data_IF_880395872383
#
_entry.id   IF_880395872383
#
_cell.length_a   1.000
_cell.length_b   1.000
_cell.length_c   1.000
_cell.angle_alpha   90.00
_cell.angle_beta   90.00
_cell.angle_gamma   90.00
#
_symmetry.space_group_name_H-M   'P 1'
#
loop_
_entity.id
_entity.type
_entity.pdbx_description
1 polymer ?
#
# COMPACT_ATOMS: atom_id res chain seq x y z
N UNK A 1 -19.35 76.48 17.99
CA UNK A 1 -20.00 75.89 16.88
C UNK A 1 -18.64 75.14 16.47
N UNK A 2 -17.21 75.56 17.06
CA UNK A 2 -16.04 74.41 16.24
C UNK A 2 -15.97 73.22 17.51
N UNK A 3 -16.59 72.93 18.76
CA UNK A 3 -16.29 72.04 19.24
C UNK A 3 -17.09 70.82 18.95
N UNK A 4 -18.08 71.21 18.04
CA UNK A 4 -19.37 70.27 17.55
C UNK A 4 -18.39 69.65 16.10
N UNK A 5 -18.02 70.39 15.52
CA UNK A 5 -17.17 69.91 14.38
C UNK A 5 -15.99 69.26 14.29
N UNK A 6 -15.49 69.71 15.44
CA UNK A 6 -14.22 68.85 15.87
C UNK A 6 -14.57 67.18 16.78
N UNK A 7 -15.41 67.03 17.42
CA UNK A 7 -16.18 66.23 17.40
C UNK A 7 -16.67 65.07 16.20
N UNK A 8 -17.13 65.25 15.21
CA UNK A 8 -17.97 65.09 14.26
C UNK A 8 -16.58 64.34 13.41
N UNK A 9 -15.09 65.05 13.55
CA UNK A 9 -14.30 64.47 13.06
C UNK A 9 -13.65 63.51 13.39
N UNK A 10 -13.14 63.89 14.78
CA UNK A 10 -12.98 62.48 15.18
C UNK A 10 -13.53 61.01 15.04
N UNK A 11 -15.20 61.49 15.05
CA UNK A 11 -15.57 60.10 14.79
C UNK A 11 -15.66 59.90 13.73
N UNK A 12 -15.58 61.06 12.32
CA UNK A 12 -14.90 60.11 11.28
C UNK A 12 -13.47 59.34 10.62
N UNK A 13 -12.54 59.97 12.01
CA UNK A 13 -11.30 59.61 11.94
C UNK A 13 -11.27 57.86 12.40
N UNK A 14 -12.14 57.45 13.57
CA UNK A 14 -12.33 56.92 13.89
C UNK A 14 -13.09 55.67 13.12
N UNK A 15 -14.35 55.81 13.03
CA UNK A 15 -14.98 55.36 11.90
C UNK A 15 -13.75 54.88 10.30
N UNK A 16 -13.27 55.43 9.80
CA UNK A 16 -12.41 55.23 9.09
C UNK A 16 -11.00 54.43 9.26
N UNK A 17 -10.77 54.26 10.74
CA UNK A 17 -9.83 53.01 10.94
C UNK A 17 -10.33 51.71 10.73
N UNK A 18 -11.58 51.97 11.66
CA UNK A 18 -12.65 50.67 11.85
C UNK A 18 -12.99 50.01 10.93
N UNK A 19 -13.31 50.65 9.75
CA UNK A 19 -13.30 50.51 8.49
C UNK A 19 -12.00 49.53 7.64
N UNK A 20 -10.82 50.38 8.21
CA UNK A 20 -9.85 49.53 7.07
C UNK A 20 -9.42 48.52 7.75
N UNK A 21 -9.34 48.38 9.53
CA UNK A 21 -9.21 47.33 10.13
C UNK A 21 -9.82 46.20 9.79
N UNK A 22 -11.28 46.29 9.50
CA UNK A 22 -12.24 45.73 8.58
C UNK A 22 -11.84 45.13 7.64
N UNK A 23 -11.42 45.55 6.78
CA UNK A 23 -10.75 45.22 5.57
C UNK A 23 -10.05 44.15 5.62
N UNK A 24 -9.00 44.67 6.45
CA UNK A 24 -7.58 44.01 6.70
C UNK A 24 -8.29 42.08 7.34
N UNK A 25 -9.15 41.98 7.92
CA UNK A 25 -9.67 41.10 8.98
C UNK A 25 -10.10 40.06 7.64
N UNK A 26 -11.05 41.13 6.83
CA UNK A 26 -11.26 40.46 5.71
C UNK A 26 -10.79 39.88 5.01
N UNK A 27 -9.43 40.44 4.41
CA UNK A 27 -8.69 39.90 3.75
C UNK A 27 -7.66 38.72 4.06
N UNK A 28 -7.75 38.63 5.27
CA UNK A 28 -7.33 37.70 6.35
C UNK A 28 -7.55 36.79 6.20
N UNK A 29 -9.21 36.64 6.31
CA UNK A 29 -10.25 35.46 6.51
C UNK A 29 -10.11 35.31 5.32
N UNK A 30 -10.29 35.29 4.10
CA UNK A 30 -10.52 35.05 2.90
C UNK A 30 -9.47 34.26 2.48
N UNK A 31 -8.19 35.10 2.63
CA UNK A 31 -6.77 34.05 2.74
C UNK A 31 -6.94 32.62 3.31
N UNK A 32 -7.05 32.81 4.58
CA UNK A 32 -7.36 31.54 5.97
C UNK A 32 -8.22 30.53 4.75
N UNK A 33 -9.54 30.91 4.23
CA UNK A 33 -10.43 30.16 3.64
C UNK A 33 -10.09 29.57 2.66
N UNK A 34 -9.30 30.37 1.58
CA UNK A 34 -8.98 29.31 0.30
C UNK A 34 -7.79 28.35 0.69
N UNK A 35 -7.17 28.69 1.65
CA UNK A 35 -5.69 27.74 2.01
C UNK A 35 -6.71 26.49 2.74
N UNK A 36 -7.88 26.82 3.64
CA UNK A 36 -8.67 25.58 4.32
C UNK A 36 -9.10 24.75 2.94
N UNK A 37 -9.65 25.37 1.79
CA UNK A 37 -10.41 25.07 0.98
C UNK A 37 -9.19 23.98 0.02
N UNK A 38 -7.81 24.46 -0.35
CA UNK A 38 -7.05 24.01 -0.59
C UNK A 38 -6.77 22.44 0.05
N UNK A 39 -6.96 22.53 1.09
CA UNK A 39 -6.40 21.18 1.85
C UNK A 39 -7.88 20.00 1.76
N UNK A 40 -9.07 20.63 2.22
CA UNK A 40 -10.04 19.65 2.00
C UNK A 40 -10.17 19.06 0.68
N UNK A 41 -9.61 19.65 -0.19
CA UNK A 41 -9.75 19.12 -1.82
C UNK A 41 -8.39 18.21 -1.76
N UNK A 42 -7.38 18.60 -1.39
CA UNK A 42 -6.39 17.04 -1.28
C UNK A 42 -7.08 16.06 -0.19
N UNK A 43 -7.63 16.76 0.76
CA UNK A 43 -8.18 15.48 1.40
C UNK A 43 -9.27 14.54 1.02
N UNK A 44 -10.14 15.15 -0.12
CA UNK A 44 -11.30 14.37 -0.33
C UNK A 44 -10.12 13.44 -1.37
N UNK A 45 -9.47 13.70 -2.34
CA UNK A 45 -8.77 13.22 -3.33
C UNK A 45 -7.42 12.17 -2.61
N UNK A 46 -7.23 11.92 -1.45
CA UNK A 46 -6.98 11.08 -0.76
C UNK A 46 -7.60 9.93 0.17
N UNK A 47 -8.88 10.47 0.15
CA UNK A 47 -10.16 10.16 0.66
C UNK A 47 -10.50 8.95 -0.68
N UNK A 48 -10.78 9.65 -1.60
CA UNK A 48 -10.90 8.60 -2.98
C UNK A 48 -9.98 7.86 -3.46
N UNK A 49 -8.85 7.85 -3.33
CA UNK A 49 -7.74 6.81 -3.55
C UNK A 49 -7.89 5.49 -2.26
N UNK A 50 -8.21 6.09 -0.99
CA UNK A 50 -7.97 4.36 -0.05
C UNK A 50 -9.08 4.31 -0.67
N UNK A 51 -10.47 4.52 -0.81
CA UNK A 51 -11.26 3.68 -1.32
C UNK A 51 -11.05 2.98 -2.59
N UNK A 52 -10.23 3.30 -3.26
CA UNK A 52 -10.27 2.66 -4.59
C UNK A 52 -9.08 1.48 -3.94
N UNK A 53 -8.07 1.91 -3.06
CA UNK A 53 -7.06 0.77 -2.55
C UNK A 53 -8.17 -0.39 -2.08
N UNK A 54 -9.00 0.19 -1.30
CA UNK A 54 -9.97 -0.91 -0.44
C UNK A 54 -10.40 -1.68 -1.58
N UNK A 55 -11.27 -1.26 -2.32
CA UNK A 55 -11.80 -2.25 -3.21
C UNK A 55 -11.07 -3.27 -3.81
N UNK A 56 -10.15 -2.69 -4.39
CA UNK A 56 -8.71 -3.85 -5.13
C UNK A 56 -8.13 -4.85 -3.93
N UNK A 57 -7.39 -4.31 -3.07
CA UNK A 57 -7.81 -5.10 -1.80
C UNK A 57 -8.74 -6.38 -1.74
N UNK A 58 -9.96 -5.72 -1.30
CA UNK A 58 -11.22 -6.62 -1.56
C UNK A 58 -11.22 -7.83 -2.83
N UNK A 59 -11.13 -7.26 -3.78
CA UNK A 59 -11.23 -7.89 -5.09
C UNK A 59 -9.67 -9.23 -5.38
N UNK A 60 -8.69 -8.90 -4.70
CA UNK A 60 -7.58 -9.77 -4.53
C UNK A 60 -7.81 -11.06 -2.98
N UNK A 61 -8.49 -10.21 -2.15
CA UNK A 61 -8.71 -11.09 -1.28
C UNK A 61 -9.83 -12.14 -1.70
N UNK A 62 -10.99 -12.03 -2.32
CA UNK A 62 -12.12 -12.84 -3.07
C UNK A 62 -10.96 -13.51 -4.16
N UNK A 63 -10.28 -13.23 -5.31
CA UNK A 63 -9.49 -14.17 -5.57
C UNK A 63 -8.79 -14.91 -5.21
N UNK A 64 -7.69 -15.15 -3.73
CA UNK A 64 -7.44 -15.63 -2.83
C UNK A 64 -8.00 -16.54 -2.39
N UNK A 65 -9.02 -16.63 -1.96
CA UNK A 65 -10.37 -17.48 -1.35
C UNK A 65 -10.81 -18.09 -2.64
N UNK A 66 -10.84 -17.33 -3.60
CA UNK A 66 -11.23 -18.62 -4.80
C UNK A 66 -10.87 -19.29 -5.21
N UNK A 67 -8.84 -19.34 -5.27
CA UNK A 67 -7.99 -20.29 -5.93
C UNK A 67 -8.24 -21.11 -4.70
N UNK A 68 -8.23 -20.55 -3.41
CA UNK A 68 -7.95 -21.95 -2.04
C UNK A 68 -8.71 -22.55 -2.44
N UNK A 69 -10.32 -22.50 -2.27
CA UNK A 69 -11.43 -23.20 -2.39
C UNK A 69 -11.13 -24.31 -3.91
N UNK A 70 -10.37 -23.68 -4.98
CA UNK A 70 -10.44 -24.56 -6.00
C UNK A 70 -9.27 -25.66 -5.85
N UNK A 71 -7.90 -25.39 -4.53
CA UNK A 71 -6.97 -26.26 -4.57
C UNK A 71 -7.55 -27.33 -3.73
N UNK A 72 -8.35 -26.75 -2.46
CA UNK A 72 -9.09 -28.02 -1.63
C UNK A 72 -10.18 -28.59 -2.55
N UNK A 73 -10.72 -28.24 -3.63
CA UNK A 73 -11.51 -29.66 -4.66
C UNK A 73 -10.67 -30.34 -4.91
N UNK A 74 -9.99 -29.56 -5.86
CA UNK A 74 -8.67 -30.39 -6.61
C UNK A 74 -7.57 -31.75 -5.78
N UNK A 75 -7.60 -31.14 -4.25
CA UNK A 75 -6.71 -32.31 -3.29
C UNK A 75 -8.10 -33.21 -3.14
N UNK A 76 -9.71 -32.92 -2.48
CA UNK A 76 -10.22 -33.92 -2.83
C UNK A 76 -10.67 -34.85 -3.55
N UNK A 77 -10.73 -34.36 -4.85
CA UNK A 77 -10.76 -35.33 -6.14
C UNK A 77 -9.34 -35.98 -6.71
N UNK A 78 -8.33 -36.05 -5.96
CA UNK A 78 -6.84 -36.43 -5.95
C UNK A 78 -7.39 -38.05 -4.47
N UNK A 79 -8.30 -37.72 -3.60
CA UNK A 79 -8.09 -38.28 -2.73
C UNK A 79 -8.96 -39.65 -3.26
N UNK A 80 -10.13 -39.17 -3.52
CA UNK A 80 -10.82 -39.95 -3.78
C UNK A 80 -10.68 -41.04 -4.96
N UNK A 81 -9.58 -40.77 -5.90
CA UNK A 81 -8.52 -41.87 -6.88
C UNK A 81 -7.67 -42.32 -6.52
N UNK A 82 -7.51 -42.47 -5.13
CA UNK A 82 -6.09 -43.08 -4.75
C UNK A 82 -6.17 -44.36 -3.56
N UNK A 83 -7.22 -45.23 -3.67
CA UNK A 83 -7.09 -46.31 -3.33
C UNK A 83 -7.18 -47.46 -4.31
N UNK A 84 -5.59 -47.52 -4.73
CA UNK A 84 -4.49 -48.57 -5.38
C UNK A 84 -3.75 -48.30 -5.46
N UNK A 85 -2.57 -48.53 -4.76
CA UNK A 85 -0.94 -48.26 -4.91
C UNK A 85 0.09 -48.54 -4.57
N UNK A 86 0.30 -48.99 -3.37
CA UNK A 86 1.79 -49.41 -3.20
C UNK A 86 2.99 -49.11 -3.23
N UNK A 87 3.88 -49.08 -1.91
CA UNK A 87 5.32 -48.92 -1.49
C UNK A 87 6.13 -48.07 -1.77
N UNK A 88 6.66 -47.59 -0.28
CA UNK A 88 8.01 -47.80 0.23
C UNK A 88 9.15 -47.16 -0.36
N UNK A 89 10.06 -46.16 -0.04
CA UNK A 89 11.62 -45.83 -0.11
C UNK A 89 11.86 -45.12 0.46
N UNK A 90 12.85 -45.44 0.99
CA UNK A 90 13.55 -44.52 2.37
C UNK A 90 14.33 -42.94 1.57
N UNK A 91 14.79 -41.54 2.30
CA UNK A 91 15.70 -41.12 2.80
C UNK A 91 16.10 -39.92 2.83
N UNK A 92 16.86 -39.71 3.75
CA UNK A 92 17.30 -38.11 5.05
C UNK A 92 18.09 -37.75 4.16
N UNK A 93 17.59 -36.16 3.97
CA UNK A 93 18.84 -35.53 3.46
C UNK A 93 18.75 -34.01 3.79
N UNK A 94 19.18 -33.46 4.60
CA UNK A 94 19.37 -32.14 5.52
C UNK A 94 19.54 -31.19 4.47
N UNK A 95 19.06 -29.81 4.42
CA UNK A 95 19.58 -28.46 3.58
C UNK A 95 19.25 -27.54 4.56
N UNK A 96 19.85 -27.39 5.80
CA UNK A 96 19.64 -26.04 6.83
C UNK A 96 20.15 -24.81 5.62
N UNK A 97 19.70 -24.02 5.48
CA UNK A 97 20.88 -22.36 5.22
C UNK A 97 20.41 -21.16 6.28
N UNK A 98 21.24 -21.82 7.18
CA UNK A 98 21.14 -20.40 8.29
C UNK A 98 20.78 -19.72 8.91
N UNK A 99 20.52 -20.79 10.18
CA UNK A 99 20.21 -20.76 11.64
C UNK A 99 20.90 -19.97 12.47
N UNK A 100 21.50 -19.07 12.94
CA UNK A 100 22.49 -18.36 14.46
C UNK A 100 21.64 -18.28 15.26
N UNK A 101 21.46 -19.39 16.34
CA UNK A 101 21.51 -19.62 17.53
C UNK A 101 20.00 -19.34 18.28
N UNK A 102 19.30 -20.78 18.78
CA UNK A 102 19.14 -20.54 20.64
C UNK A 102 18.03 -19.76 20.55
N UNK A 103 16.34 -20.76 20.99
CA UNK A 103 16.07 -21.16 22.40
C UNK A 103 14.51 -22.38 22.11
N UNK A 104 14.65 -22.88 22.67
CA UNK A 104 13.61 -24.24 22.55
C UNK A 104 12.41 -23.27 22.77
N UNK A 105 11.34 -23.73 21.66
CA UNK A 105 10.36 -24.24 22.36
C UNK A 105 9.48 -25.33 21.12
N UNK A 106 9.24 -26.47 21.83
CA UNK A 106 8.74 -27.39 21.02
C UNK A 106 6.76 -27.56 20.74
N UNK A 107 6.86 -28.26 19.36
CA UNK A 107 5.01 -28.28 19.84
C UNK A 107 4.84 -27.79 18.12
N UNK A 108 3.99 -29.04 17.75
CA UNK A 108 2.77 -29.01 16.69
C UNK A 108 3.05 -29.09 15.53
N UNK A 109 3.24 -30.37 15.07
CA UNK A 109 3.29 -30.57 13.12
C UNK A 109 2.43 -30.34 12.76
N UNK A 110 2.61 -29.96 11.56
CA UNK A 110 1.60 -30.46 9.82
C UNK A 110 2.86 -30.35 8.83
N UNK A 111 2.64 -31.64 8.29
CA UNK A 111 3.28 -31.59 7.39
C UNK A 111 2.46 -31.10 6.31
N UNK A 112 2.99 -30.36 5.59
CA UNK A 112 2.27 -29.26 4.68
C UNK A 112 3.11 -29.85 3.49
N UNK A 113 2.60 -31.17 2.45
CA UNK A 113 3.44 -31.43 1.39
C UNK A 113 3.48 -30.55 0.59
N UNK A 114 4.18 -29.27 0.56
CA UNK A 114 4.50 -28.77 -0.87
C UNK A 114 4.85 -29.73 -1.69
N UNK A 115 3.69 -29.40 -3.05
CA UNK A 115 3.77 -30.05 -3.86
C UNK A 115 5.26 -29.13 -5.16
N UNK A 116 5.88 -29.70 -5.42
CA UNK A 116 7.45 -29.81 -5.96
C UNK A 116 6.99 -28.93 -7.11
N UNK A 117 6.57 -27.42 -6.57
CA UNK A 117 6.80 -26.56 -7.54
C UNK A 117 8.27 -26.12 -8.30
N UNK A 118 7.82 -25.71 -9.63
CA UNK A 118 9.17 -26.05 -10.44
C UNK A 118 10.43 -24.99 -9.94
N UNK A 119 11.30 -25.41 -9.70
CA UNK A 119 12.57 -24.64 -8.87
C UNK A 119 12.69 -23.23 -9.82
N UNK A 120 12.02 -22.43 -9.43
CA UNK A 120 12.14 -20.96 -9.72
C UNK A 120 13.93 -20.51 -9.34
N UNK A 121 14.73 -20.52 -10.19
CA UNK A 121 15.80 -20.31 -10.21
C UNK A 121 15.47 -18.88 -10.42
N UNK A 122 15.68 -17.81 -9.73
CA UNK A 122 15.93 -16.53 -9.87
C UNK A 122 17.01 -15.88 -9.72
N UNK A 123 17.44 -15.05 -11.06
CA UNK A 123 18.66 -15.09 -11.03
C UNK A 123 18.81 -13.63 -9.66
N UNK A 124 19.90 -14.24 -8.77
CA UNK A 124 20.58 -13.13 -7.52
C UNK A 124 20.95 -12.13 -8.35
N UNK A 125 20.79 -10.78 -7.78
CA UNK A 125 21.91 -9.99 -8.34
C UNK A 125 23.08 -9.68 -7.41
N UNK A 126 24.52 -10.02 -7.83
CA UNK A 126 25.04 -9.72 -7.30
C UNK A 126 25.91 -8.55 -7.21
N UNK A 127 25.44 -7.62 -7.11
CA UNK A 127 25.83 -5.81 -7.01
C UNK A 127 26.32 -5.53 -8.98
N UNK A 128 26.99 -6.63 -9.66
CA UNK A 128 27.25 -5.80 -10.99
C UNK A 128 26.54 -6.03 -11.98
N UNK A 129 26.62 -5.23 -13.61
CA UNK A 129 25.65 -4.92 -14.63
C UNK A 129 24.41 -4.84 -14.08
N UNK A 130 23.35 -3.95 -13.74
CA UNK A 130 22.16 -3.99 -12.94
C UNK A 130 21.36 -3.81 -14.60
N UNK A 131 22.02 -3.23 -15.86
CA UNK A 131 21.36 -3.69 -17.21
C UNK A 131 20.83 -4.35 -17.78
N UNK A 132 21.89 -5.60 -17.18
CA UNK A 132 21.84 -7.17 -18.11
C UNK A 132 20.77 -7.99 -17.26
N UNK A 133 20.92 -7.28 -15.97
CA UNK A 133 19.97 -8.55 -14.65
C UNK A 133 18.48 -7.89 -14.78
N UNK A 134 18.63 -6.72 -15.04
CA UNK A 134 16.66 -6.26 -15.35
C UNK A 134 16.44 -6.62 -16.75
N UNK A 135 17.50 -7.40 -17.47
CA UNK A 135 16.75 -7.54 -19.01
C UNK A 135 16.47 -9.48 -18.51
N UNK A 136 17.38 -9.85 -17.63
CA UNK A 136 17.21 -11.29 -17.24
C UNK A 136 16.05 -11.28 -16.68
N UNK A 137 15.88 -10.73 -15.22
CA UNK A 137 14.17 -10.78 -14.93
C UNK A 137 13.17 -10.38 -15.45
N UNK A 138 13.45 -9.59 -16.77
CA UNK A 138 11.75 -9.40 -17.32
C UNK A 138 11.73 -10.29 -17.80
N UNK A 139 12.35 -11.92 -18.37
CA UNK A 139 11.84 -12.83 -18.46
C UNK A 139 10.61 -13.53 -17.51
N UNK A 140 10.80 -12.96 -16.17
CA UNK A 140 9.89 -13.87 -14.95
C UNK A 140 9.17 -12.72 -14.37
N UNK A 141 9.10 -11.90 -14.74
CA UNK A 141 8.46 -10.45 -13.99
C UNK A 141 7.34 -9.45 -15.09
N UNK A 142 7.77 -9.82 -16.16
CA UNK A 142 6.86 -9.15 -17.46
C UNK A 142 7.17 -7.15 -16.77
N UNK A 143 8.06 -7.03 -16.89
CA UNK A 143 7.88 -5.31 -16.29
C UNK A 143 7.53 -4.56 -16.70
N UNK A 144 7.23 -3.71 -16.75
CA UNK A 144 6.64 -2.71 -17.70
C UNK A 144 7.23 -1.67 -17.88
N UNK A 145 6.75 -1.81 -19.56
CA UNK A 145 7.91 -0.83 -20.57
C UNK A 145 8.75 0.11 -19.74
N UNK A 146 8.29 1.00 -18.84
CA UNK A 146 9.52 2.02 -18.52
C UNK A 146 10.14 2.02 -17.59
N UNK A 147 10.85 1.02 -17.68
CA UNK A 147 11.69 0.19 -16.40
C UNK A 147 12.65 -0.38 -17.55
N UNK A 148 12.93 -0.07 -19.08
CA UNK A 148 13.81 -0.53 -20.59
C UNK A 148 14.58 0.57 -21.06
N UNK A 149 15.32 1.34 -19.99
CA UNK A 149 16.36 2.77 -20.34
C UNK A 149 17.69 1.73 -20.32
#
# INVERSE_FOLDING_TARGET
METRQKATEEHLKKMDKDLSNLGLDYYTLSSKTDSSNKVLKSMYCKQDRVEELLQDMNSKYESIVAMMARLNMAQNDQRNNQVEGVNSGTEVQNTDLGHRSNSNQRGLGERITYAKLPKLNFPMFGGDNLREWVKKSNKYFQLPKRLKN
#
